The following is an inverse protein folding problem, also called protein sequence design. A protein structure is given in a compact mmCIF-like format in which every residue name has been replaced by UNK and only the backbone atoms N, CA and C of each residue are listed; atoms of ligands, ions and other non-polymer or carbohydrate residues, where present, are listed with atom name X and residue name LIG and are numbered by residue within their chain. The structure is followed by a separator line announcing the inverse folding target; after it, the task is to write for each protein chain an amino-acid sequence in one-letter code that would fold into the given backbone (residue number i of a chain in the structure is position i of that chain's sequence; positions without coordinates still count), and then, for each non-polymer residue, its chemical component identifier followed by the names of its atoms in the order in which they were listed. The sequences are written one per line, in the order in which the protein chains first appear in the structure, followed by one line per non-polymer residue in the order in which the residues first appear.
data_IF_769738566020
#
_entry.id   IF_769738566020
#
_cell.length_a   1.000
_cell.length_b   1.000
_cell.length_c   1.000
_cell.angle_alpha   90.00
_cell.angle_beta   90.00
_cell.angle_gamma   90.00
#
_symmetry.space_group_name_H-M   'P 1'
#
loop_
_entity.id
_entity.type
_entity.pdbx_description
1 polymer ?
#
# COMPACT_ATOMS: atom_id res chain seq x y z
N UNK A 1 -4.15 -0.30 -12.85
CA UNK A 1 -3.30 -1.64 -12.79
C UNK A 1 -2.06 -1.75 -12.97
N UNK A 2 -1.54 -1.94 -12.25
CA UNK A 2 0.15 -2.28 -12.08
C UNK A 2 0.78 -2.07 -13.78
N UNK A 3 0.30 -2.60 -14.54
CA UNK A 3 1.07 -3.23 -15.94
C UNK A 3 1.17 -2.47 -16.73
N UNK A 4 -0.34 -1.25 -16.29
CA UNK A 4 0.00 -0.01 -17.47
C UNK A 4 1.56 0.74 -17.13
N UNK A 5 2.23 0.51 -16.07
CA UNK A 5 3.24 0.97 -15.41
C UNK A 5 4.91 0.50 -15.74
N UNK A 6 5.66 1.07 -16.57
CA UNK A 6 6.85 0.30 -17.53
C UNK A 6 7.57 0.16 -16.60
N UNK A 7 7.56 0.86 -15.40
CA UNK A 7 8.61 0.85 -14.65
C UNK A 7 8.07 1.17 -13.03
N UNK A 8 8.39 -0.27 -12.26
CA UNK A 8 7.86 0.01 -10.54
C UNK A 8 8.87 0.16 -9.78
N UNK A 9 8.59 1.03 -8.66
CA UNK A 9 10.00 0.60 -7.48
C UNK A 9 9.20 0.29 -6.61
N UNK A 10 9.94 -0.68 -5.73
CA UNK A 10 9.26 -0.76 -4.38
C UNK A 10 10.06 0.04 -3.19
N UNK A 11 8.73 0.62 -2.33
CA UNK A 11 9.76 1.49 -1.03
C UNK A 11 9.46 0.75 -0.04
N UNK A 12 10.39 0.33 0.75
CA UNK A 12 9.74 -0.78 2.11
C UNK A 12 9.14 0.68 2.72
N UNK A 13 8.24 0.01 3.40
CA UNK A 13 7.69 1.33 4.19
C UNK A 13 8.04 2.18 5.06
N UNK A 14 8.95 1.31 6.19
CA UNK A 14 9.89 1.92 6.93
C UNK A 14 10.99 3.00 6.58
N UNK A 15 11.30 3.01 4.99
CA UNK A 15 12.02 3.88 4.86
C UNK A 15 11.45 4.95 3.60
N UNK A 16 10.57 5.45 4.16
CA UNK A 16 9.69 6.78 3.28
C UNK A 16 10.60 7.65 3.19
N UNK A 17 11.09 8.15 4.11
CA UNK A 17 11.95 9.27 4.32
C UNK A 17 13.13 9.83 3.56
N UNK A 18 13.01 9.39 2.61
CA UNK A 18 13.99 9.50 1.30
C UNK A 18 12.82 10.05 0.13
N UNK A 19 11.59 10.04 0.15
CA UNK A 19 10.44 9.94 -0.73
C UNK A 19 10.38 10.95 -1.78
N UNK A 20 10.96 12.23 -1.88
CA UNK A 20 11.20 13.18 -2.34
C UNK A 20 12.18 12.56 -3.30
N UNK A 21 13.32 12.44 -2.78
CA UNK A 21 14.74 11.54 -3.48
C UNK A 21 14.40 10.14 -4.39
N UNK A 22 13.03 9.61 -3.94
CA UNK A 22 12.64 8.27 -4.51
C UNK A 22 12.16 8.62 -5.89
N UNK A 23 10.98 9.68 -5.85
CA UNK A 23 10.27 10.45 -6.64
C UNK A 23 10.71 10.92 -7.43
N UNK A 24 12.32 11.46 -7.73
CA UNK A 24 12.88 11.93 -8.60
C UNK A 24 13.36 11.12 -9.91
N UNK A 25 13.33 9.90 -9.44
CA UNK A 25 13.84 8.59 -10.44
C UNK A 25 12.65 8.33 -11.47
N UNK A 26 13.45 7.99 -12.25
CA UNK A 26 12.45 7.42 -13.80
C UNK A 26 11.44 6.59 -13.71
N UNK A 27 11.28 5.98 -12.47
CA UNK A 27 10.14 5.24 -12.18
C UNK A 27 8.81 5.51 -12.80
N UNK A 28 7.84 4.95 -12.93
CA UNK A 28 6.49 5.40 -13.24
C UNK A 28 5.23 5.37 -12.16
N UNK A 29 5.85 4.40 -11.03
CA UNK A 29 5.09 4.53 -10.06
C UNK A 29 6.14 3.71 -9.06
N UNK A 30 5.40 4.13 -7.85
CA UNK A 30 5.86 3.27 -6.54
C UNK A 30 5.05 2.36 -6.25
N UNK A 31 5.39 1.25 -5.06
CA UNK A 31 4.57 0.68 -4.00
C UNK A 31 5.31 0.40 -3.28
N UNK A 32 4.48 1.06 -2.25
CA UNK A 32 4.71 0.71 -0.38
C UNK A 32 4.73 -0.29 -0.39
N UNK A 33 5.56 -1.16 0.50
CA UNK A 33 5.40 -2.49 0.62
C UNK A 33 5.41 -2.25 2.18
N UNK A 34 4.04 -2.90 2.94
CA UNK A 34 3.80 -3.20 4.42
C UNK A 34 4.56 -4.05 5.27
N UNK A 35 4.36 -5.71 3.92
CA UNK A 35 4.17 -6.39 4.57
C UNK A 35 6.00 -7.15 4.06
N UNK A 36 6.53 -7.99 3.39
CA UNK A 36 8.02 -8.50 3.44
C UNK A 36 8.88 -7.72 2.79
N UNK A 37 8.82 -6.26 2.58
CA UNK A 37 9.72 -5.24 2.59
C UNK A 37 10.19 -4.57 4.21
N UNK A 38 9.30 -5.15 5.09
CA UNK A 38 9.33 -4.32 6.38
C UNK A 38 9.18 -4.89 7.44
N UNK A 39 10.20 -4.85 8.03
CA UNK A 39 10.03 -5.72 9.18
C UNK A 39 8.93 -5.60 10.50
N UNK A 40 8.89 -6.77 11.41
CA UNK A 40 7.50 -6.43 11.55
C UNK A 40 7.61 -5.31 13.21
N UNK A 41 8.79 -5.22 13.47
CA UNK A 41 8.41 -4.42 15.07
C UNK A 41 9.11 -2.66 14.07
N UNK A 42 8.60 -2.35 12.73
CA UNK A 42 8.24 -0.97 12.15
C UNK A 42 7.18 -1.35 11.59
N UNK A 43 6.16 -1.84 11.10
CA UNK A 43 5.34 -1.53 10.97
C UNK A 43 4.37 -0.72 11.19
N UNK A 44 4.27 -0.68 12.38
CA UNK A 44 3.25 0.68 12.92
C UNK A 44 3.92 1.56 12.61
N UNK A 45 5.26 2.61 12.46
CA UNK A 45 6.00 3.23 12.46
C UNK A 45 5.63 3.53 10.69
N UNK A 46 5.89 1.99 9.79
CA UNK A 46 5.53 2.55 8.28
C UNK A 46 4.29 3.34 8.05
N UNK A 47 3.29 2.49 9.22
CA UNK A 47 2.09 3.14 8.79
C UNK A 47 1.24 4.36 8.82
N UNK A 48 2.02 5.27 9.94
CA UNK A 48 1.91 6.15 10.37
C UNK A 48 3.13 7.26 9.44
N UNK A 49 4.20 7.00 8.46
CA UNK A 49 5.13 7.67 8.02
C UNK A 49 3.80 7.95 6.19
N UNK A 50 2.89 6.34 6.32
CA UNK A 50 2.22 6.62 5.33
C UNK A 50 0.95 7.80 5.38
N UNK A 51 0.44 7.31 6.63
CA UNK A 51 -0.46 7.92 7.17
C UNK A 51 -0.10 10.09 6.73
N UNK A 52 0.53 10.22 7.30
CA UNK A 52 1.15 11.08 7.29
C UNK A 52 1.79 12.13 6.26
N UNK A 53 2.27 11.26 5.06
CA UNK A 53 2.38 11.35 3.69
C UNK A 53 1.20 11.80 2.42
N UNK A 54 -0.06 10.98 3.14
CA UNK A 54 -1.29 11.03 2.47
C UNK A 54 -1.85 12.38 3.09
N UNK A 55 -2.17 12.32 4.32
CA UNK A 55 -2.60 13.79 5.46
C UNK A 55 -1.93 15.16 4.78
N UNK A 56 -0.78 15.43 4.57
CA UNK A 56 -0.01 16.22 4.16
C UNK A 56 0.15 16.82 2.99
N UNK A 57 -1.16 16.46 2.51
CA UNK A 57 -1.44 17.76 0.81
C UNK A 57 -1.14 16.49 -0.23
N UNK A 58 -1.09 15.04 0.83
CA UNK A 58 -0.50 14.12 -0.52
C UNK A 58 0.66 14.39 -1.13
N UNK A 59 1.82 14.15 -0.59
CA UNK A 59 3.44 14.19 -1.23
C UNK A 59 3.74 13.51 -1.79
N UNK A 60 2.82 12.15 -2.42
CA UNK A 60 3.10 11.45 -3.57
C UNK A 60 2.55 12.06 -5.01
N UNK A 61 3.74 12.53 -5.28
CA UNK A 61 3.75 12.59 -6.93
C UNK A 61 3.64 11.74 -8.09
N UNK A 62 3.83 10.70 -7.96
CA UNK A 62 3.46 9.09 -8.59
C UNK A 62 2.16 8.36 -8.38
N UNK A 63 1.58 7.60 -9.48
CA UNK A 63 0.63 6.44 -8.48
C UNK A 63 1.28 5.49 -7.59
N UNK A 64 0.60 5.53 -6.59
CA UNK A 64 1.08 4.73 -5.22
C UNK A 64 -0.13 3.73 -5.13
N UNK A 65 1.16 2.36 -5.30
CA UNK A 65 0.18 0.98 -4.90
C UNK A 65 0.38 0.90 -3.38
N UNK A 66 0.33 -0.17 -2.58
CA UNK A 66 0.34 -0.42 -1.52
C UNK A 66 0.20 -2.14 -1.35
N UNK A 67 1.70 -3.07 -0.81
CA UNK A 67 0.98 -4.35 -0.61
C UNK A 67 1.29 -4.43 0.93
N UNK A 68 0.50 -4.96 1.36
CA UNK A 68 -0.38 -4.71 2.27
C UNK A 68 -0.12 -6.49 3.19
N UNK A 69 0.20 -6.65 4.83
CA UNK A 69 -0.24 -7.89 5.03
C UNK A 69 -1.69 -8.40 4.75
N UNK A 70 -1.49 -9.75 5.27
CA UNK A 70 -2.36 -10.98 4.94
C UNK A 70 -4.30 -10.25 5.18
N UNK A 71 -4.71 -10.12 5.22
CA UNK A 71 -6.29 -9.42 5.38
C UNK A 71 -6.76 -10.02 6.34
N UNK A 72 -6.40 -11.47 6.93
CA UNK A 72 -7.24 -12.29 7.64
C UNK A 72 -6.26 -11.84 9.19
N UNK A 73 -4.63 -11.25 8.95
CA UNK A 73 -3.75 -10.84 9.96
C UNK A 73 -3.96 -10.09 11.27
N UNK A 74 -4.17 -9.73 12.07
CA UNK A 74 -4.04 -8.33 12.83
C UNK A 74 -3.79 -6.99 11.69
N UNK A 75 -2.27 -7.20 11.66
CA UNK A 75 -1.45 -6.61 10.46
C UNK A 75 -2.05 -6.03 9.56
N UNK A 76 -2.39 -7.25 8.81
CA UNK A 76 -3.22 -7.00 7.55
C UNK A 76 -4.84 -6.14 7.87
N UNK A 77 -5.12 -6.88 8.76
CA UNK A 77 -6.67 -5.42 9.20
C UNK A 77 -6.04 -4.09 9.66
N UNK A 78 -5.17 -3.55 9.80
CA UNK A 78 -4.36 -2.47 10.39
C UNK A 78 -4.38 -1.70 8.90
N UNK A 79 -3.37 -2.16 8.05
CA UNK A 79 -3.49 -1.99 6.82
C UNK A 79 -4.58 -1.64 6.24
N UNK A 80 -5.46 -2.32 6.16
CA UNK A 80 -6.78 -2.11 5.42
C UNK A 80 -7.43 -1.04 5.83
N UNK A 81 -7.15 -1.00 7.61
CA UNK A 81 -7.81 0.18 7.84
C UNK A 81 -7.65 1.66 7.07
N UNK A 82 -6.36 1.67 7.11
CA UNK A 82 -5.59 2.28 6.60
C UNK A 82 -5.80 3.21 5.49
N UNK A 83 -6.22 2.10 4.70
CA UNK A 83 -6.32 2.29 2.81
C UNK A 83 -7.85 2.82 2.65
N UNK A 84 -8.85 2.11 3.53
CA UNK A 84 -9.92 2.48 3.38
C UNK A 84 -10.03 4.39 3.84
N UNK A 85 -9.26 4.88 4.53
CA UNK A 85 -9.45 6.25 4.70
C UNK A 85 -8.82 7.03 3.41
N UNK A 86 -7.93 6.12 2.82
CA UNK A 86 -7.12 6.50 2.27
C UNK A 86 -7.23 6.24 0.47
N UNK A 87 -8.85 5.63 0.51
CA UNK A 87 -8.73 5.41 -1.22
C UNK A 87 -8.42 5.92 -2.46
N UNK A 88 -8.40 7.04 -2.07
CA UNK A 88 -8.79 8.20 -3.46
C UNK A 88 -7.23 8.57 -3.50
N UNK A 89 -6.68 8.19 -2.53
CA UNK A 89 -4.75 8.78 -3.09
C UNK A 89 -4.11 7.06 -3.97
N UNK A 90 -4.92 6.27 -3.53
CA UNK A 90 -4.17 4.67 -3.44
C UNK A 90 -4.51 4.32 -4.78
N UNK A 91 -3.81 4.14 -6.45
CA UNK A 91 -4.00 3.28 -7.17
C UNK A 91 -4.79 1.51 -7.31
N UNK A 92 -4.13 1.36 -6.08
CA UNK A 92 -4.39 -0.18 -6.02
C UNK A 92 -3.77 -0.84 -5.09
N UNK A 93 -4.38 -1.81 -4.70
CA UNK A 93 -3.78 -2.72 -3.45
C UNK A 93 -2.80 -4.23 -4.23
N UNK A 94 -1.61 -4.66 -3.76
CA UNK A 94 -1.36 -5.43 -4.02
C UNK A 94 -1.16 -6.55 -2.57
N UNK A 95 -1.80 -7.84 -2.83
CA UNK A 95 -1.70 -8.45 -2.15
C UNK A 95 -0.92 -9.91 -1.86
N UNK A 96 -0.05 -9.89 -0.27
CA UNK A 96 0.82 -10.59 0.00
C UNK A 96 0.19 -12.44 -1.26
N UNK A 97 1.29 -13.44 -1.00
CA UNK A 97 0.56 -14.84 -1.45
C UNK A 97 -0.45 -15.13 -0.09
N UNK A 98 -1.37 -15.19 -0.65
CA UNK A 98 -2.79 -15.37 0.29
C UNK A 98 -3.36 -17.20 0.01
N UNK A 99 -3.44 -17.30 1.74
CA UNK A 99 -3.13 -18.91 2.09
C UNK A 99 -4.85 -18.99 1.86
N UNK A 100 -5.79 -18.36 1.63
CA UNK A 100 -7.05 -18.78 2.22
C UNK A 100 -8.19 -17.97 1.48
N UNK A 101 -9.49 -18.36 1.04
CA UNK A 101 -10.49 -17.92 0.46
C UNK A 101 -10.98 -16.50 1.77
N UNK A 102 -10.64 -16.94 3.18
CA UNK A 102 -11.05 -15.80 4.02
C UNK A 102 -10.11 -14.39 4.40
N UNK A 103 -8.77 -14.28 3.61
CA UNK A 103 -8.07 -12.99 3.46
C UNK A 103 -8.97 -12.32 2.28
N UNK A 104 -9.68 -12.82 1.25
CA UNK A 104 -10.07 -11.96 0.22
C UNK A 104 -11.70 -11.54 0.69
N UNK A 105 -12.27 -12.66 1.52
CA UNK A 105 -13.70 -11.87 2.08
C UNK A 105 -13.32 -10.90 3.25
N UNK A 106 -12.50 -10.99 3.88
CA UNK A 106 -11.90 -10.31 5.18
C UNK A 106 -11.92 -8.56 3.61
N UNK A 107 -10.92 -8.69 3.22
CA UNK A 107 -10.68 -7.44 1.91
C UNK A 107 -11.91 -6.77 2.17
N UNK A 108 -12.71 -7.91 1.18
CA UNK A 108 -14.26 -7.33 0.50
C UNK A 108 -14.94 -6.86 1.44
N UNK A 109 -15.01 -7.46 3.04
CA UNK A 109 -16.12 -6.76 3.63
C UNK A 109 -15.47 -5.40 4.35
N UNK A 110 -14.29 -5.31 4.50
CA UNK A 110 -13.53 -4.23 5.43
C UNK A 110 -13.72 -2.96 4.37
N UNK A 111 -13.39 -3.36 2.68
CA UNK A 111 -13.17 -2.16 1.40
C UNK A 111 -14.26 -2.26 0.69
N UNK A 112 -14.91 -0.96 0.81
CA UNK A 112 -15.94 -0.77 -0.14
C UNK A 112 -15.49 -0.67 -1.10
N UNK A 113 -15.18 -1.19 -2.23
CA UNK A 113 -14.56 -1.42 -3.18
C UNK A 113 -15.21 -0.19 -4.17
N UNK A 114 -14.85 1.04 -4.88
CA UNK A 114 -15.15 2.06 -5.66
C UNK A 114 -14.13 1.52 -6.74
N UNK A 115 -14.55 1.40 -7.73
CA UNK A 115 -14.23 1.20 -9.24
C UNK A 115 -12.54 1.41 -9.01
N UNK A 116 -12.14 2.31 -8.69
CA UNK A 116 -10.98 2.18 -9.05
C UNK A 116 -10.03 1.78 -8.06
N UNK A 117 -9.77 0.63 -6.88
CA UNK A 117 -9.26 0.62 -6.27
C UNK A 117 -9.25 -1.44 -6.11
N UNK A 118 -8.77 -1.83 -7.26
CA UNK A 118 -8.78 -2.82 -7.08
C UNK A 118 -7.26 -4.07 -6.69
N UNK A 119 -7.79 -4.97 -5.79
CA UNK A 119 -7.02 -5.63 -5.40
C UNK A 119 -5.98 -6.69 -6.38
N UNK A 120 -4.22 -6.62 -5.80
CA UNK A 120 -3.79 -7.24 -7.22
C UNK A 120 -2.98 -8.16 -6.46
N UNK A 121 -2.87 -9.66 -7.12
CA UNK A 121 -1.98 -10.81 -6.45
C UNK A 121 -0.65 -11.08 -7.19
#
# INVERSE_FOLDING_TARGET
MLYRFKSNLFVPGHKMHNLEDIQKTDVNALIIDLEDGCPDDLKKEAREDLINNFKDGNKFSKPVFVRVNDPITDLGREDIDLISDYQEQIEAIILPKIQSFDSLATLATKIAFEDDLIPLI
#
